data_IF_535496405255
#
_entry.id   IF_535496405255
#
_cell.length_a   1.000
_cell.length_b   1.000
_cell.length_c   1.000
_cell.angle_alpha   90.00
_cell.angle_beta   90.00
_cell.angle_gamma   90.00
#
_symmetry.space_group_name_H-M   'P 1'
#
loop_
_entity.id
_entity.type
_entity.pdbx_description
1 polymer ?
#
# COMPACT_ATOMS: atom_id res chain seq x y z
N UNK A 1 -39.61 -2.34 31.32
CA UNK A 1 -39.98 -1.17 30.40
C UNK A 1 -38.24 -0.37 30.41
N UNK A 2 -37.19 -1.43 29.05
CA UNK A 2 -35.99 -0.38 29.14
C UNK A 2 -36.36 0.45 27.77
N UNK A 3 -35.54 1.94 28.27
CA UNK A 3 -35.91 3.04 27.15
C UNK A 3 -34.95 2.93 26.36
N UNK A 4 -34.86 2.48 25.14
CA UNK A 4 -33.83 2.84 24.40
C UNK A 4 -34.83 4.73 23.46
N UNK A 5 -33.56 4.94 23.86
CA UNK A 5 -34.18 6.61 23.57
C UNK A 5 -33.31 6.80 22.24
N UNK A 6 -33.38 6.95 20.48
CA UNK A 6 -32.94 8.35 20.65
C UNK A 6 -31.90 7.57 19.19
N UNK A 7 -32.64 7.46 17.87
CA UNK A 7 -31.81 7.18 17.08
C UNK A 7 -32.54 7.78 15.58
N UNK A 8 -32.01 8.51 15.58
CA UNK A 8 -32.45 9.90 14.46
C UNK A 8 -31.15 10.14 14.13
N UNK A 9 -30.52 9.72 13.38
CA UNK A 9 -29.47 10.31 12.61
C UNK A 9 -29.01 8.97 12.41
N UNK A 10 -28.15 8.54 10.93
CA UNK A 10 -27.55 7.62 9.89
C UNK A 10 -26.12 7.95 10.67
N UNK A 11 -25.72 7.37 12.03
CA UNK A 11 -24.07 7.57 12.03
C UNK A 11 -23.54 6.24 11.51
N UNK A 12 -22.75 6.32 10.20
CA UNK A 12 -21.99 5.38 10.04
C UNK A 12 -20.93 5.12 10.92
N UNK A 13 -21.19 5.19 12.06
CA UNK A 13 -19.90 5.62 13.64
C UNK A 13 -20.13 4.98 14.27
N UNK A 14 -20.95 3.57 14.63
CA UNK A 14 -20.84 2.79 15.93
C UNK A 14 -19.63 1.95 15.53
N UNK A 15 -19.01 1.94 16.68
CA UNK A 15 -17.84 0.62 16.95
C UNK A 15 -17.99 -0.40 16.53
N UNK A 16 -19.35 -1.05 16.40
CA UNK A 16 -19.37 -2.22 15.78
C UNK A 16 -18.88 -2.57 14.37
N UNK A 17 -19.29 -1.70 13.83
CA UNK A 17 -19.47 -1.17 12.06
C UNK A 17 -18.04 -1.00 11.45
N UNK A 18 -17.11 -0.18 12.14
CA UNK A 18 -15.95 -0.04 12.04
C UNK A 18 -14.98 -1.15 12.64
N UNK A 19 -15.54 -1.74 13.55
CA UNK A 19 -14.70 -3.29 14.29
C UNK A 19 -14.75 -4.40 12.69
N UNK A 20 -15.97 -4.36 12.14
CA UNK A 20 -16.16 -4.98 10.81
C UNK A 20 -15.74 -4.72 10.06
N UNK A 21 -15.62 -3.81 9.43
CA UNK A 21 -15.16 -3.19 8.78
C UNK A 21 -14.01 -3.28 8.26
N UNK A 22 -13.43 -3.05 9.54
CA UNK A 22 -11.22 -3.03 9.63
C UNK A 22 -11.20 -4.59 9.92
N UNK A 23 -11.99 -5.78 10.40
CA UNK A 23 -12.02 -6.94 10.25
C UNK A 23 -11.71 -7.70 8.66
N UNK A 24 -12.95 -6.86 8.03
CA UNK A 24 -13.24 -7.23 6.46
C UNK A 24 -11.89 -6.94 5.56
N UNK A 25 -11.53 -5.82 6.09
CA UNK A 25 -10.36 -5.06 4.84
C UNK A 25 -8.72 -5.46 5.49
N UNK A 26 -8.98 -5.74 6.63
CA UNK A 26 -7.24 -6.20 7.21
C UNK A 26 -7.01 -7.36 6.91
N UNK A 27 -5.49 -7.30 5.99
CA UNK A 27 -4.67 -8.43 5.06
C UNK A 27 -4.08 -9.13 6.39
N UNK A 28 -4.55 -8.80 8.01
CA UNK A 28 -3.70 -9.73 8.91
C UNK A 28 -5.26 -10.31 9.24
N UNK A 29 -5.75 -10.64 8.53
CA UNK A 29 -7.25 -11.26 9.31
C UNK A 29 -7.63 -12.56 8.64
N UNK A 30 -7.73 -13.31 8.49
CA UNK A 30 -8.27 -14.59 8.13
C UNK A 30 -9.41 -14.48 7.05
N UNK A 31 -9.53 -14.67 5.96
CA UNK A 31 -10.57 -14.61 4.85
C UNK A 31 -12.14 -15.28 5.52
N UNK A 32 -11.96 -16.38 6.25
CA UNK A 32 -13.03 -17.12 6.45
C UNK A 32 -13.94 -16.51 7.53
N UNK A 33 -15.13 -15.95 7.68
CA UNK A 33 -16.03 -15.70 8.68
C UNK A 33 -16.32 -16.55 9.63
N UNK A 34 -16.35 -17.66 9.26
CA UNK A 34 -16.36 -18.47 10.21
C UNK A 34 -14.36 -18.67 11.03
N UNK A 35 -15.03 -18.88 12.82
CA UNK A 35 -13.39 -18.58 13.07
C UNK A 35 -13.36 -17.42 13.94
N UNK A 36 -13.47 -16.42 13.25
CA UNK A 36 -13.18 -15.18 13.48
C UNK A 36 -12.90 -14.72 14.92
N UNK A 37 -14.21 -15.09 15.43
CA UNK A 37 -14.22 -14.83 17.15
C UNK A 37 -13.33 -15.16 18.15
N UNK A 38 -12.71 -16.47 17.47
CA UNK A 38 -11.74 -17.74 18.22
C UNK A 38 -9.98 -17.10 17.97
N UNK A 39 -10.05 -16.79 16.77
CA UNK A 39 -9.00 -16.14 16.38
C UNK A 39 -8.92 -15.04 17.04
N UNK A 40 -9.37 -13.91 16.93
CA UNK A 40 -9.43 -12.63 17.90
C UNK A 40 -9.03 -12.79 19.28
N UNK A 41 -9.56 -13.70 19.73
CA UNK A 41 -9.55 -14.32 21.63
C UNK A 41 -8.11 -14.57 21.47
N UNK A 42 -7.53 -15.75 20.53
CA UNK A 42 -6.05 -16.11 20.73
C UNK A 42 -4.95 -15.03 20.14
N UNK A 43 -5.50 -13.85 19.49
CA UNK A 43 -4.16 -13.06 19.19
C UNK A 43 -4.49 -11.86 20.42
N UNK A 44 -5.53 -11.67 21.08
CA UNK A 44 -5.39 -10.70 21.94
C UNK A 44 -4.70 -12.01 23.04
N UNK A 45 -4.93 -13.04 23.87
CA UNK A 45 -4.08 -13.71 24.27
C UNK A 45 -2.65 -13.96 24.40
N UNK A 46 -2.41 -13.40 22.65
CA UNK A 46 -0.95 -13.55 22.51
C UNK A 46 -0.32 -11.94 23.49
N UNK A 47 -1.42 -11.19 23.30
CA UNK A 47 -1.10 -9.81 23.50
C UNK A 47 -1.14 -9.87 25.43
N UNK A 48 -1.31 -10.67 25.79
CA UNK A 48 -1.69 -10.64 27.15
C UNK A 48 -2.76 -10.35 27.64
N UNK A 49 -3.84 -9.75 27.26
CA UNK A 49 -5.54 -9.41 26.82
C UNK A 49 -6.24 -10.96 27.09
N UNK A 50 -6.80 -11.14 27.78
CA UNK A 50 -7.75 -12.19 27.93
C UNK A 50 -9.04 -11.94 27.76
N UNK A 51 -9.62 -12.65 26.76
CA UNK A 51 -10.58 -12.10 25.99
C UNK A 51 -11.62 -13.18 25.53
N UNK A 52 -12.69 -13.79 25.72
CA UNK A 52 -13.68 -15.31 25.35
C UNK A 52 -14.15 -14.38 24.23
N UNK A 53 -14.07 -15.68 22.99
CA UNK A 53 -14.51 -15.75 21.92
C UNK A 53 -16.15 -15.08 22.35
N UNK A 54 -16.93 -15.39 23.04
CA UNK A 54 -18.31 -14.79 23.12
C UNK A 54 -18.29 -13.27 23.81
N UNK A 55 -17.11 -12.61 24.37
CA UNK A 55 -16.87 -11.39 24.45
C UNK A 55 -16.42 -10.94 23.02
N UNK A 56 -15.98 -11.04 22.31
CA UNK A 56 -15.52 -10.61 20.90
C UNK A 56 -16.64 -10.66 20.27
N UNK A 57 -17.57 -11.81 19.93
CA UNK A 57 -19.06 -11.88 19.59
C UNK A 57 -20.24 -10.98 20.25
N UNK A 58 -20.38 -10.67 20.84
CA UNK A 58 -20.36 -9.22 21.33
C UNK A 58 -19.81 -7.82 21.06
N UNK A 59 -19.00 -7.85 20.94
CA UNK A 59 -18.23 -6.69 20.15
C UNK A 59 -18.70 -6.42 18.86
N UNK A 60 -18.67 -7.60 17.77
CA UNK A 60 -18.93 -7.05 16.87
C UNK A 60 -20.66 -7.09 16.38
N UNK A 61 -21.50 -7.88 17.78
CA UNK A 61 -23.12 -7.53 17.67
C UNK A 61 -23.06 -6.05 18.11
N UNK A 62 -22.25 -5.16 18.77
CA UNK A 62 -22.58 -4.16 19.07
C UNK A 62 -23.17 -3.76 20.44
N UNK A 63 -23.48 -5.10 21.19
CA UNK A 63 -23.58 -5.04 22.59
C UNK A 63 -22.71 -4.44 23.66
N UNK A 64 -21.97 -4.61 23.35
CA UNK A 64 -20.22 -4.63 24.48
C UNK A 64 -19.14 -3.68 23.51
N UNK A 65 -19.01 -3.11 24.15
CA UNK A 65 -17.25 -2.62 23.67
C UNK A 65 -16.09 -2.99 24.75
N UNK A 66 -15.06 -3.19 23.96
CA UNK A 66 -13.69 -3.62 25.39
C UNK A 66 -13.06 -1.89 25.75
N UNK A 67 -12.35 -1.76 26.58
CA UNK A 67 -12.32 -0.35 27.07
C UNK A 67 -10.59 -0.71 27.39
N UNK A 68 -10.07 0.05 27.67
CA UNK A 68 -8.23 0.37 28.11
C UNK A 68 -8.06 -0.63 27.35
N UNK A 69 -6.74 -1.14 27.64
CA UNK A 69 -5.25 -1.70 27.42
C UNK A 69 -6.01 -3.04 26.52
N UNK A 70 -7.55 -3.90 26.49
CA UNK A 70 -7.97 -4.28 25.45
C UNK A 70 -8.65 -3.94 24.53
N UNK A 71 -9.14 -2.38 24.03
CA UNK A 71 -9.00 -1.62 23.21
C UNK A 71 -7.74 -1.40 22.13
N UNK A 72 -6.64 -0.93 23.23
CA UNK A 72 -5.23 -1.01 22.05
C UNK A 72 -4.75 -2.00 21.58
N UNK A 73 -5.23 -3.13 22.24
CA UNK A 73 -4.79 -4.42 22.30
C UNK A 73 -5.44 -5.21 20.86
N UNK A 74 -6.81 -4.60 20.68
CA UNK A 74 -7.92 -5.51 19.62
C UNK A 74 -7.68 -4.33 18.55
N UNK A 75 -7.30 -2.94 18.18
CA UNK A 75 -6.79 -2.26 17.35
C UNK A 75 -5.51 -2.66 17.01
N UNK A 76 -3.98 -2.88 17.77
CA UNK A 76 -3.07 -3.66 17.42
C UNK A 76 -3.19 -4.64 16.46
N UNK A 77 -4.29 -5.88 16.68
CA UNK A 77 -4.11 -6.59 16.60
C UNK A 77 -4.96 -7.32 15.58
N UNK A 78 -5.74 -5.78 14.97
CA UNK A 78 -6.59 -5.33 13.41
C UNK A 78 -5.70 -4.96 12.40
N UNK A 79 -4.84 -4.11 13.61
CA UNK A 79 -4.02 -3.45 12.21
C UNK A 79 -4.05 -1.86 12.14
N UNK A 80 -4.87 -1.49 13.15
CA UNK A 80 -5.90 -0.35 13.09
C UNK A 80 -5.00 1.02 14.18
N UNK A 81 -5.48 2.09 13.96
CA UNK A 81 -5.42 3.08 15.22
C UNK A 81 -6.30 2.94 16.82
N UNK A 82 -5.85 3.33 17.62
CA UNK A 82 -7.00 2.51 18.66
C UNK A 82 -7.79 3.81 18.38
N UNK A 83 -7.57 4.80 18.04
CA UNK A 83 -8.47 6.32 18.54
C UNK A 83 -9.72 6.27 17.03
N UNK A 84 -9.05 5.57 15.42
CA UNK A 84 -9.95 5.56 14.77
C UNK A 84 -10.73 4.20 15.35
N UNK A 85 -10.36 3.46 15.88
CA UNK A 85 -11.58 2.17 16.26
C UNK A 85 -12.67 2.78 17.07
N UNK A 86 -11.99 3.37 18.33
CA UNK A 86 -12.82 3.76 19.35
C UNK A 86 -13.78 4.77 19.18
N UNK A 87 -13.21 6.12 17.97
CA UNK A 87 -14.14 7.08 17.96
C UNK A 87 -14.41 7.29 16.44
N UNK A 88 -13.56 6.84 15.64
CA UNK A 88 -14.23 6.97 14.22
C UNK A 88 -13.56 8.18 13.37
N UNK A 89 -12.59 8.78 14.50
CA UNK A 89 -11.79 10.03 13.68
C UNK A 89 -10.89 9.81 12.41
N UNK A 90 -11.02 10.95 11.70
CA UNK A 90 -10.75 10.28 9.78
C UNK A 90 -8.95 10.07 10.26
N UNK A 91 -8.82 11.20 10.80
CA UNK A 91 -7.30 11.48 11.40
C UNK A 91 -6.39 10.20 11.31
N UNK A 92 -7.21 8.98 12.26
CA UNK A 92 -6.44 7.91 12.39
C UNK A 92 -6.46 6.63 11.78
N UNK A 93 -7.12 6.56 10.30
CA UNK A 93 -7.30 5.50 9.92
C UNK A 93 -6.24 4.97 9.09
N UNK A 94 -5.00 5.64 9.28
CA UNK A 94 -3.71 5.23 8.16
C UNK A 94 -2.74 5.47 9.22
N UNK A 95 -2.78 4.94 10.38
CA UNK A 95 -1.37 4.87 11.07
C UNK A 95 -0.92 3.10 10.89
N UNK A 96 -0.47 2.84 9.72
CA UNK A 96 0.69 1.83 9.95
C UNK A 96 1.81 2.48 10.04
N UNK A 97 2.05 3.30 11.02
CA UNK A 97 3.62 4.13 10.94
C UNK A 97 4.47 2.81 11.27
N UNK A 98 3.90 1.96 12.35
CA UNK A 98 4.97 1.30 13.13
C UNK A 98 5.02 -0.35 12.80
N UNK A 99 4.61 -0.55 11.76
CA UNK A 99 5.36 -1.68 10.97
C UNK A 99 6.49 -1.34 10.33
N UNK A 100 7.57 -1.73 11.10
CA UNK A 100 8.81 -1.40 10.14
C UNK A 100 9.00 -2.17 8.20
N UNK A 101 9.55 -1.72 7.80
CA UNK A 101 9.72 -2.58 6.72
C UNK A 101 9.91 -4.60 6.98
N UNK A 102 10.85 -4.61 7.58
CA UNK A 102 11.31 -6.00 8.06
C UNK A 102 9.96 -6.88 8.17
N UNK A 103 9.15 -5.91 9.24
CA UNK A 103 7.63 -6.65 9.87
C UNK A 103 6.74 -6.63 8.86
N UNK A 104 6.53 -5.87 7.88
CA UNK A 104 5.41 -6.11 6.34
C UNK A 104 6.38 -7.72 5.31
N UNK A 105 7.33 -7.18 5.71
CA UNK A 105 7.86 -8.32 4.60
C UNK A 105 8.14 -9.68 5.35
N UNK A 106 8.30 -9.68 6.38
CA UNK A 106 8.21 -11.20 7.29
C UNK A 106 7.09 -11.38 7.05
N UNK A 107 5.59 -10.71 7.60
CA UNK A 107 4.12 -11.17 7.66
C UNK A 107 4.12 -11.29 6.08
N UNK A 108 4.82 -10.80 4.94
CA UNK A 108 4.10 -11.24 3.76
C UNK A 108 5.09 -12.53 3.56
N UNK A 109 5.82 -12.81 3.92
CA UNK A 109 7.09 -14.25 3.41
C UNK A 109 6.07 -15.44 3.97
N UNK A 110 5.29 -15.38 5.01
CA UNK A 110 4.55 -16.42 6.07
C UNK A 110 3.31 -16.02 5.37
N UNK A 111 2.71 -15.09 4.81
CA UNK A 111 1.23 -15.55 4.26
C UNK A 111 0.59 -15.11 3.35
N UNK A 112 2.06 -14.99 2.27
CA UNK A 112 1.58 -15.35 1.31
C UNK A 112 1.08 -16.67 0.24
N UNK A 113 0.19 -16.50 -0.32
CA UNK A 113 -0.91 -17.33 -0.54
C UNK A 113 -0.17 -18.62 -1.28
N UNK A 114 -0.40 -19.84 -1.24
CA UNK A 114 -0.06 -20.88 -1.83
C UNK A 114 0.75 -20.52 -3.77
N UNK A 115 -0.69 -19.81 -3.97
CA UNK A 115 -0.56 -19.72 -5.21
C UNK A 115 0.46 -18.07 -5.82
N UNK A 116 0.96 -17.39 -4.81
CA UNK A 116 1.72 -16.41 -4.90
C UNK A 116 3.25 -16.97 -4.69
N UNK A 117 3.62 -18.55 -4.45
CA UNK A 117 4.67 -18.73 -4.39
C UNK A 117 5.12 -19.53 -5.20
N UNK A 118 4.33 -19.14 -6.62
CA UNK A 118 4.88 -19.32 -8.07
C UNK A 118 5.85 -17.97 -7.91
N UNK A 119 6.41 -17.48 -7.40
CA UNK A 119 8.06 -16.83 -8.06
C UNK A 119 8.41 -17.33 -8.66
N UNK A 120 8.64 -18.87 -8.86
CA UNK A 120 8.66 -18.83 -10.41
C UNK A 120 8.42 -18.85 -11.74
N UNK A 121 7.13 -17.77 -11.63
CA UNK A 121 6.97 -17.02 -12.88
C UNK A 121 7.89 -16.03 -12.99
N UNK A 122 8.90 -15.58 -12.40
CA UNK A 122 10.09 -15.05 -12.58
C UNK A 122 10.98 -15.68 -13.23
N UNK A 123 11.18 -17.15 -14.01
CA UNK A 123 11.58 -17.56 -14.57
C UNK A 123 11.58 -16.30 -15.74
N UNK A 124 12.65 -15.68 -16.20
CA UNK A 124 12.99 -15.01 -17.54
C UNK A 124 13.13 -16.38 -18.19
N UNK A 125 12.09 -16.14 -19.28
CA UNK A 125 12.45 -17.26 -20.58
C UNK A 125 13.06 -17.74 -21.50
N UNK A 126 13.93 -18.86 -20.31
CA UNK A 126 15.62 -18.87 -20.38
C UNK A 126 15.47 -19.86 -22.20
N UNK A 127 15.61 -19.28 -22.78
CA UNK A 127 15.88 -19.46 -24.58
C UNK A 127 17.52 -19.42 -24.73
N UNK A 128 18.20 -19.25 -23.67
CA UNK A 128 19.95 -19.16 -23.96
C UNK A 128 20.39 -19.06 -22.22
N UNK A 129 20.89 -20.22 -22.06
CA UNK A 129 21.98 -20.22 -21.00
C UNK A 129 23.12 -19.48 -21.08
N UNK A 130 23.55 -18.61 -22.06
CA UNK A 130 24.85 -18.10 -22.14
C UNK A 130 24.69 -16.50 -21.47
N UNK A 131 23.29 -16.35 -21.63
CA UNK A 131 22.76 -15.11 -20.73
C UNK A 131 22.94 -14.62 -19.32
N UNK A 132 22.75 -16.06 -18.82
CA UNK A 132 22.88 -15.77 -17.45
C UNK A 132 24.65 -14.99 -16.51
N UNK A 133 25.41 -15.54 -17.20
CA UNK A 133 26.68 -14.85 -17.40
C UNK A 133 26.91 -13.13 -17.26
N UNK A 134 25.80 -12.49 -17.91
CA UNK A 134 25.79 -10.83 -18.27
C UNK A 134 25.88 -10.58 -16.60
N UNK A 135 26.40 -9.27 -16.16
CA UNK A 135 26.13 -7.97 -14.86
C UNK A 135 25.17 -7.60 -15.26
N UNK A 136 24.89 -7.22 -16.54
CA UNK A 136 23.21 -6.53 -17.03
C UNK A 136 22.13 -6.97 -16.70
N UNK A 137 21.93 -8.77 -16.55
CA UNK A 137 21.00 -9.72 -15.96
C UNK A 137 20.62 -9.50 -15.10
N UNK A 138 21.81 -9.99 -14.26
CA UNK A 138 21.62 -9.62 -12.29
C UNK A 138 21.30 -7.93 -12.14
N UNK A 139 21.45 -7.19 -12.55
CA UNK A 139 20.97 -5.83 -12.22
C UNK A 139 19.59 -5.33 -12.78
N UNK A 140 19.49 -6.13 -14.37
CA UNK A 140 17.70 -5.91 -14.82
C UNK A 140 16.90 -6.85 -13.62
N UNK A 141 17.27 -8.23 -12.61
CA UNK A 141 16.45 -9.07 -12.39
C UNK A 141 16.64 -8.61 -10.90
N UNK A 142 17.50 -7.56 -10.32
CA UNK A 142 17.28 -6.96 -9.16
C UNK A 142 16.26 -5.44 -8.91
N UNK A 143 15.99 -4.94 -10.49
CA UNK A 143 15.73 -3.33 -10.56
C UNK A 143 14.18 -4.35 -10.37
N UNK A 144 13.96 -5.51 -11.42
CA UNK A 144 12.29 -5.79 -11.30
C UNK A 144 11.78 -6.64 -10.20
N UNK A 145 12.85 -7.02 -9.55
CA UNK A 145 12.90 -7.65 -7.66
C UNK A 145 11.84 -6.07 -7.14
N UNK A 146 12.93 -5.32 -7.25
CA UNK A 146 13.03 -3.64 -6.06
C UNK A 146 11.68 -3.30 -6.37
N UNK A 147 11.49 -2.82 -7.71
CA UNK A 147 10.09 -2.32 -8.39
C UNK A 147 8.83 -3.36 -8.31
N UNK A 148 8.79 -4.57 -7.99
CA UNK A 148 7.40 -5.00 -7.92
C UNK A 148 7.48 -5.19 -6.29
N UNK A 149 8.53 -4.89 -5.71
CA UNK A 149 7.76 -4.98 -3.80
C UNK A 149 7.56 -3.93 -3.83
N UNK A 150 7.44 -2.80 -4.28
CA UNK A 150 7.74 -1.26 -4.63
C UNK A 150 6.08 -1.38 -4.61
N UNK A 151 5.52 -1.63 -5.96
CA UNK A 151 3.75 -1.86 -6.24
C UNK A 151 3.54 -2.62 -5.84
N UNK A 152 3.73 -3.72 -4.74
CA UNK A 152 3.40 -4.20 -3.57
C UNK A 152 3.18 -3.54 -2.54
N UNK A 153 3.79 -2.74 -1.71
CA UNK A 153 3.45 -1.56 -1.24
C UNK A 153 2.36 -0.59 -1.22
N UNK A 154 2.24 -0.15 -2.57
CA UNK A 154 1.62 0.85 -2.64
C UNK A 154 0.25 -0.06 -2.85
N UNK A 155 -0.01 -1.15 -3.57
CA UNK A 155 -0.78 -2.35 -3.65
C UNK A 155 -1.58 -1.99 -2.02
N UNK A 156 -0.86 -3.03 -1.18
CA UNK A 156 -1.00 -2.53 0.15
C UNK A 156 -2.20 -1.15 0.27
N UNK A 157 -0.82 -0.13 0.42
CA UNK A 157 -2.13 1.21 0.65
C UNK A 157 -2.87 1.59 0.50
N UNK A 158 -3.24 1.14 -1.40
CA UNK A 158 -4.56 1.48 -1.77
C UNK A 158 -5.73 0.57 -1.50
N UNK A 159 -5.29 -0.70 -1.09
CA UNK A 159 -6.23 -1.46 -0.25
C UNK A 159 -6.91 -0.87 1.01
N UNK A 160 -5.80 -0.24 2.12
CA UNK A 160 -6.11 0.69 3.00
C UNK A 160 -6.65 1.68 3.10
N UNK A 161 -6.60 2.11 1.99
CA UNK A 161 -7.65 3.43 1.85
C UNK A 161 -8.84 3.28 0.75
N UNK A 162 -9.14 1.56 1.00
CA UNK A 162 -10.70 0.96 0.02
C UNK A 162 -10.62 1.24 -1.49
N UNK A 163 -9.44 1.16 -2.07
CA UNK A 163 -9.46 1.15 -3.46
C UNK A 163 -9.25 -0.33 -4.17
N UNK A 164 -10.18 -0.96 -4.47
CA UNK A 164 -10.22 -1.86 -5.08
C UNK A 164 -8.91 -1.63 -6.46
N UNK A 165 -8.48 -2.48 -6.69
CA UNK A 165 -7.35 -2.69 -7.73
C UNK A 165 -6.63 -3.88 -7.90
N UNK A 166 -5.96 -4.26 -9.29
CA UNK A 166 -5.35 -5.47 -9.56
C UNK A 166 -3.85 -4.87 -9.81
N UNK A 167 -2.88 -5.96 -9.42
CA UNK A 167 -1.63 -5.66 -9.61
C UNK A 167 -0.93 -6.88 -10.34
N UNK A 168 -0.05 -6.38 -11.44
CA UNK A 168 0.89 -7.02 -11.51
C UNK A 168 2.43 -6.78 -12.13
N UNK A 169 3.15 -7.03 -11.11
CA UNK A 169 4.63 -6.58 -11.53
C UNK A 169 4.41 -5.51 -11.02
N UNK A 170 5.45 -4.19 -11.26
CA UNK A 170 5.43 -3.37 -11.07
C UNK A 170 4.35 -2.32 -11.25
N UNK A 171 3.08 -2.52 -11.65
CA UNK A 171 2.13 -2.03 -12.31
C UNK A 171 0.84 -2.05 -11.36
N UNK A 172 -0.15 -1.19 -11.32
CA UNK A 172 -1.09 -1.18 -10.36
C UNK A 172 -1.92 -0.51 -11.75
N UNK A 173 -3.66 -1.67 -11.69
CA UNK A 173 -4.58 -1.25 -12.06
C UNK A 173 -5.64 -1.24 -11.26
N UNK A 174 -6.60 0.77 -11.27
CA UNK A 174 -7.51 0.61 -10.49
C UNK A 174 -8.82 1.32 -11.30
N UNK A 175 -10.05 0.99 -10.55
CA UNK A 175 -11.01 1.91 -11.23
C UNK A 175 -11.27 3.52 -10.73
N UNK A 176 -11.96 4.25 -11.08
CA UNK A 176 -11.52 5.89 -10.84
C UNK A 176 -12.51 6.38 -11.76
N UNK A 177 -13.92 6.15 -11.05
CA UNK A 177 -15.31 6.12 -11.65
C UNK A 177 -15.35 5.17 -13.02
N UNK A 178 -16.00 5.51 -14.21
CA UNK A 178 -16.35 4.92 -15.45
C UNK A 178 -14.77 4.50 -16.11
N UNK A 179 -13.87 4.51 -15.61
CA UNK A 179 -12.42 4.72 -15.92
C UNK A 179 -11.10 4.42 -15.25
N UNK A 180 -10.86 2.69 -16.10
CA UNK A 180 -9.53 2.32 -15.64
C UNK A 180 -8.15 2.94 -16.17
N UNK A 181 -7.49 3.17 -14.77
CA UNK A 181 -6.52 3.65 -14.53
C UNK A 181 -5.06 3.00 -14.41
N UNK A 182 -3.99 2.99 -15.17
CA UNK A 182 -2.85 2.53 -14.80
C UNK A 182 -1.60 3.14 -13.84
N UNK A 183 -1.29 2.50 -13.25
CA UNK A 183 -0.31 3.31 -12.28
C UNK A 183 1.09 2.47 -12.84
N UNK A 184 1.84 2.77 -13.33
CA UNK A 184 3.18 2.53 -13.32
C UNK A 184 4.11 3.26 -11.80
N UNK A 185 4.70 1.92 -10.89
CA UNK A 185 5.14 2.12 -9.87
C UNK A 185 6.72 2.06 -9.72
N UNK A 186 7.62 3.08 -9.33
CA UNK A 186 8.91 2.77 -9.36
C UNK A 186 9.65 3.16 -8.68
N UNK A 187 10.29 2.16 -7.88
CA UNK A 187 11.36 2.41 -7.11
C UNK A 187 12.83 3.46 -7.40
N UNK A 188 12.95 4.48 -6.22
CA UNK A 188 13.76 5.32 -6.19
C UNK A 188 15.27 4.82 -6.16
N UNK A 189 16.60 4.74 -7.11
CA UNK A 189 17.57 4.31 -6.26
C UNK A 189 18.70 5.83 -6.02
N UNK A 190 19.28 5.52 -5.00
CA UNK A 190 20.19 7.02 -4.28
C UNK A 190 21.79 6.61 -5.36
N UNK A 191 22.01 7.75 -5.26
CA UNK A 191 23.44 7.92 -7.15
C UNK A 191 24.75 7.66 -5.54
N UNK A 192 25.04 7.33 -5.56
CA UNK A 192 26.27 6.80 -4.35
C UNK A 192 27.53 8.34 -4.62
N UNK A 193 27.38 8.70 -5.60
CA UNK A 193 28.60 10.07 -6.34
C UNK A 193 27.75 11.11 -6.65
N UNK A 194 26.11 11.19 -6.57
CA UNK A 194 25.85 12.61 -6.97
C UNK A 194 24.87 13.23 -5.66
N UNK A 195 25.30 13.79 -4.83
CA UNK A 195 24.87 14.27 -3.30
C UNK A 195 23.38 14.95 -3.84
N UNK A 196 22.60 14.30 -3.07
CA UNK A 196 20.92 14.28 -3.55
C UNK A 196 20.22 14.02 -4.58
N UNK A 197 20.83 13.47 -5.30
CA UNK A 197 20.34 13.22 -6.71
C UNK A 197 20.07 11.33 -6.75
N UNK A 198 18.66 10.85 -7.25
CA UNK A 198 17.83 9.70 -7.13
C UNK A 198 17.87 9.76 -8.35
N UNK A 199 17.81 8.25 -9.49
CA UNK A 199 17.50 7.63 -10.23
C UNK A 199 16.39 6.50 -10.59
N UNK A 200 15.56 6.69 -11.10
CA UNK A 200 14.23 5.69 -11.44
C UNK A 200 14.93 5.71 -12.79
N UNK A 201 13.93 4.36 -13.13
CA UNK A 201 14.43 3.53 -14.35
C UNK A 201 13.05 2.99 -14.31
N UNK A 202 12.08 3.41 -15.65
CA UNK A 202 10.86 3.01 -16.09
C UNK A 202 10.56 1.41 -16.62
N UNK A 203 10.05 0.57 -16.46
CA UNK A 203 9.55 -0.52 -16.38
C UNK A 203 9.64 -0.93 -18.58
N UNK A 204 10.70 -1.76 -19.00
CA UNK A 204 10.93 -1.48 -20.54
C UNK A 204 9.43 -1.95 -21.25
N UNK A 205 8.33 -2.20 -20.53
CA UNK A 205 6.96 -3.00 -21.56
C UNK A 205 5.95 -2.32 -21.73
N UNK A 206 5.56 -2.31 -22.91
CA UNK A 206 3.89 -2.22 -22.77
C UNK A 206 3.57 -2.52 -21.75
N UNK A 207 1.98 -2.19 -21.19
CA UNK A 207 1.70 -3.10 -19.72
C UNK A 207 0.72 -4.59 -20.41
N UNK A 208 0.89 -5.38 -19.66
CA UNK A 208 0.34 -6.47 -20.21
C UNK A 208 -1.00 -6.61 -19.91
N UNK A 209 -1.78 -5.69 -19.92
CA UNK A 209 -2.81 -4.72 -19.85
C UNK A 209 -3.74 -4.85 -21.10
N UNK A 210 -4.56 -5.73 -21.42
CA UNK A 210 -4.96 -4.94 -22.89
C UNK A 210 -6.23 -4.08 -22.46
N UNK A 211 -6.56 -2.63 -22.60
CA UNK A 211 -6.19 -1.74 -23.93
C UNK A 211 -4.47 -1.10 -23.94
N UNK A 212 -4.15 -0.75 -22.98
CA UNK A 212 -2.96 0.51 -22.56
C UNK A 212 -1.68 -0.13 -23.66
N UNK A 213 -1.83 1.07 -24.75
CA UNK A 213 -0.72 1.00 -25.97
C UNK A 213 -0.77 2.21 -25.56
N UNK A 214 -0.72 2.94 -24.46
CA UNK A 214 -0.49 4.54 -24.74
C UNK A 214 0.42 4.76 -23.51
N UNK A 215 0.59 5.29 -23.12
CA UNK A 215 1.21 6.50 -21.79
C UNK A 215 0.70 6.23 -20.41
N UNK A 216 1.21 6.10 -19.18
CA UNK A 216 0.75 5.83 -18.02
C UNK A 216 -0.56 7.02 -17.77
N UNK A 217 -1.78 7.22 -17.37
CA UNK A 217 -2.21 7.59 -16.69
C UNK A 217 -1.36 8.87 -15.24
N UNK A 218 -0.78 7.50 -14.26
CA UNK A 218 0.10 8.25 -13.45
C UNK A 218 1.32 7.71 -12.89
N UNK A 219 1.60 7.95 -12.77
CA UNK A 219 3.63 7.58 -11.92
C UNK A 219 3.71 7.75 -10.49
N UNK A 220 4.02 6.46 -9.85
CA UNK A 220 4.35 6.62 -8.58
C UNK A 220 5.90 6.28 -8.64
N UNK A 221 6.45 7.73 -7.48
CA UNK A 221 7.81 7.32 -7.48
C UNK A 221 7.93 7.40 -5.91
N UNK A 222 8.30 5.92 -5.40
CA UNK A 222 8.53 5.23 -4.16
C UNK A 222 10.03 5.87 -3.94
N UNK A 223 10.37 6.57 -3.05
CA UNK A 223 11.52 7.07 -1.91
C UNK A 223 11.87 6.47 -1.27
N UNK A 224 13.35 5.84 -0.61
CA UNK A 224 13.17 5.07 0.48
C UNK A 224 14.01 5.96 1.36
N UNK A 225 13.21 5.66 2.63
CA UNK A 225 13.76 7.20 4.19
C UNK A 225 14.65 6.54 5.03
N UNK A 226 15.16 5.57 4.60
CA UNK A 226 16.67 5.08 6.15
C UNK A 226 16.03 4.64 7.61
N UNK A 227 14.89 4.11 7.49
CA UNK A 227 14.28 3.51 8.38
C UNK A 227 12.83 4.52 9.21
N UNK A 228 12.33 5.35 8.03
CA UNK A 228 11.21 6.07 8.14
C UNK A 228 10.33 5.64 7.17
N UNK A 229 8.61 5.79 7.27
CA UNK A 229 8.20 5.68 6.02
C UNK A 229 8.34 6.19 4.88
N UNK A 230 8.46 5.52 3.32
CA UNK A 230 8.87 6.14 2.63
C UNK A 230 8.00 6.95 1.64
N UNK A 231 8.30 8.15 0.86
CA UNK A 231 7.80 8.95 0.64
C UNK A 231 7.22 8.56 -0.43
N UNK A 232 5.76 8.87 -0.98
CA UNK A 232 5.24 8.24 -2.39
C UNK A 232 5.50 9.81 -3.13
N UNK A 233 5.94 9.67 -4.32
CA UNK A 233 5.79 10.94 -4.96
C UNK A 233 4.32 10.37 -6.29
N UNK A 234 3.83 11.21 -7.00
CA UNK A 234 2.59 10.82 -7.81
C UNK A 234 2.44 12.35 -8.70
N UNK A 235 2.98 11.57 -9.71
CA UNK A 235 2.83 12.56 -11.24
C UNK A 235 1.41 11.81 -11.90
N UNK A 236 0.97 12.99 -12.80
CA UNK A 236 -0.91 12.83 -12.83
C UNK A 236 -0.43 13.13 -14.49
N UNK A 237 -1.21 12.86 -15.59
CA UNK A 237 -1.53 13.53 -16.97
C UNK A 237 -0.73 13.18 -17.83
N UNK A 238 -0.51 14.72 -18.49
CA UNK A 238 0.29 14.79 -19.58
C UNK A 238 1.41 14.80 -19.03
N UNK A 239 1.99 14.98 -17.93
CA UNK A 239 3.13 14.93 -17.20
C UNK A 239 3.91 13.55 -16.92
N UNK A 240 2.71 12.66 -16.42
CA UNK A 240 3.13 11.20 -16.75
C UNK A 240 3.12 10.68 -17.50
N UNK A 241 2.63 11.03 -18.76
CA UNK A 241 2.66 10.51 -20.05
C UNK A 241 4.00 11.02 -20.59
N UNK A 242 4.87 11.76 -20.84
CA UNK A 242 5.85 12.44 -20.94
C UNK A 242 7.02 11.90 -20.17
N UNK A 243 6.77 11.72 -18.74
CA UNK A 243 7.59 11.49 -18.03
C UNK A 243 8.37 9.56 -18.46
N UNK A 244 6.66 8.92 -18.50
CA UNK A 244 6.53 7.82 -18.61
C UNK A 244 7.19 6.84 -20.30
N UNK A 245 8.21 7.35 -20.83
CA UNK A 245 8.56 6.93 -21.85
C UNK A 245 9.79 5.80 -21.68
N UNK A 246 9.78 4.83 -22.32
CA UNK A 246 10.79 3.53 -21.88
C UNK A 246 12.12 3.85 -22.14
N UNK A 247 13.03 3.59 -21.67
CA UNK A 247 14.49 4.12 -21.24
C UNK A 247 14.87 5.37 -21.34
N UNK A 248 13.49 6.39 -20.63
CA UNK A 248 13.67 7.83 -20.17
C UNK A 248 14.66 7.74 -18.76
N UNK A 249 15.64 8.50 -18.93
CA UNK A 249 16.12 8.72 -17.42
C UNK A 249 15.37 9.70 -16.83
N UNK A 250 14.87 9.25 -15.58
CA UNK A 250 14.36 11.01 -14.95
C UNK A 250 15.20 11.17 -13.81
N UNK A 251 16.05 11.95 -13.88
CA UNK A 251 16.73 12.81 -12.88
C UNK A 251 15.95 13.29 -12.22
N UNK A 252 15.97 13.11 -10.46
CA UNK A 252 15.66 13.21 -9.27
C UNK A 252 15.91 13.84 -8.55
N UNK A 253 15.58 15.33 -8.36
CA UNK A 253 16.14 16.12 -7.54
C UNK A 253 16.25 16.56 -6.29
N UNK A 254 16.56 16.25 -5.11
CA UNK A 254 15.93 16.47 -3.94
C UNK A 254 15.77 17.53 -3.08
N UNK A 255 14.96 17.98 -2.68
CA UNK A 255 14.81 19.31 -1.97
C UNK A 255 14.30 19.34 -0.66
N UNK A 256 14.20 20.52 0.01
CA UNK A 256 13.30 20.36 1.28
C UNK A 256 14.21 19.64 2.80
N UNK A 257 13.39 19.83 3.96
CA UNK A 257 13.43 19.19 4.99
C UNK A 257 13.46 18.04 4.98
N UNK A 258 13.84 17.09 5.58
CA UNK A 258 13.76 15.11 6.13
C UNK A 258 12.44 15.36 5.92
N UNK A 259 11.46 15.70 6.72
CA UNK A 259 9.94 15.59 6.62
C UNK A 259 9.25 15.92 5.47
N UNK A 260 9.52 17.11 4.93
CA UNK A 260 8.42 17.29 3.96
C UNK A 260 9.53 17.45 2.69
N UNK A 261 10.02 15.77 1.85
CA UNK A 261 10.84 16.00 1.02
C UNK A 261 10.06 16.67 -0.07
N UNK A 262 10.77 17.41 -0.87
CA UNK A 262 10.34 17.82 -2.58
C UNK A 262 11.12 17.05 -3.49
N UNK A 263 10.84 16.63 -4.56
CA UNK A 263 11.18 15.96 -5.17
C UNK A 263 11.08 17.00 -6.71
N UNK A 264 12.25 17.21 -7.97
CA UNK A 264 11.76 18.02 -9.16
C UNK A 264 12.23 16.51 -9.82
N UNK A 265 11.54 16.07 -11.20
CA UNK A 265 11.96 15.54 -11.73
C UNK A 265 12.15 16.09 -12.96
N UNK A 266 13.68 15.53 -13.50
CA UNK A 266 13.71 16.55 -14.90
C UNK A 266 14.00 15.44 -15.89
N UNK A 267 13.65 15.82 -17.06
CA UNK A 267 13.66 15.21 -18.87
C UNK A 267 14.18 15.93 -19.53
N UNK A 268 15.04 15.81 -19.82
CA UNK A 268 15.64 16.87 -20.88
C UNK A 268 15.75 18.54 -20.09
N UNK A 269 15.61 19.36 -20.05
CA UNK A 269 15.42 20.59 -20.18
C UNK A 269 14.19 21.17 -19.49
N UNK A 270 13.58 20.05 -19.41
CA UNK A 270 12.21 20.27 -18.44
C UNK A 270 12.49 19.96 -16.88
N UNK A 271 11.71 20.54 -16.08
CA UNK A 271 11.43 20.26 -14.54
C UNK A 271 10.45 20.07 -14.36
N UNK A 272 9.78 19.30 -13.55
CA UNK A 272 8.75 19.13 -13.15
C UNK A 272 8.51 18.92 -11.54
N UNK A 273 8.27 19.85 -10.90
CA UNK A 273 8.24 19.98 -8.97
C UNK A 273 6.94 18.72 -8.69
N UNK A 274 7.18 17.71 -8.01
CA UNK A 274 6.47 16.89 -7.47
C UNK A 274 6.89 16.89 -5.94
N UNK A 275 4.93 17.32 -5.25
CA UNK A 275 4.84 16.96 -4.32
C UNK A 275 4.48 15.82 -3.43
N UNK A 276 5.19 15.02 -2.21
CA UNK A 276 4.53 14.06 -1.69
C UNK A 276 3.14 13.49 -1.27
N UNK A 277 2.57 12.44 -1.65
CA UNK A 277 1.03 12.02 -1.36
C UNK A 277 1.05 11.29 0.19
N UNK A 278 0.52 12.00 0.65
CA UNK A 278 0.12 11.54 2.11
C UNK A 278 -0.58 10.52 1.92
N UNK A 279 -1.61 11.08 1.56
CA UNK A 279 -3.51 10.66 1.32
C UNK A 279 -3.55 9.91 0.33
N UNK A 280 -3.25 8.84 -0.28
CA UNK A 280 -4.02 8.09 -1.35
C UNK A 280 -5.14 7.95 -1.70
N UNK A 281 -5.96 8.56 -0.59
CA UNK A 281 -7.72 7.87 -1.25
C UNK A 281 -8.04 9.37 -2.09
N UNK A 282 -7.26 10.43 -2.15
CA UNK A 282 -6.60 11.42 -2.76
C UNK A 282 -7.00 10.62 -4.32
N UNK A 283 -6.29 9.77 -4.59
CA UNK A 283 -6.55 9.24 -6.25
C UNK A 283 -7.65 8.93 -6.84
N UNK A 284 -8.87 8.66 -5.66
CA UNK A 284 -10.01 8.44 -5.79
C UNK A 284 -10.59 9.83 -6.78
N UNK A 285 -9.87 10.80 -6.46
CA UNK A 285 -11.00 12.32 -7.18
C UNK A 285 -9.55 12.57 -8.37
N UNK A 286 -8.97 12.11 -8.66
CA UNK A 286 -8.31 12.05 -9.66
C UNK A 286 -9.23 12.49 -11.29
N UNK A 287 -10.16 11.39 -11.25
CA UNK A 287 -11.14 11.23 -12.33
C UNK A 287 -11.97 12.32 -12.52
N UNK A 288 -12.34 13.24 -11.59
CA UNK A 288 -13.34 14.21 -11.87
C UNK A 288 -13.11 15.62 -12.21
#
# INVERSE_FOLDING_TARGET
>A
MFFFHGLDGDTPNEFHERLTRAYETSSLTPDKQHGRFVWISQKLRGEGITASPESVRKWFAGLTRPRGDTMAALAKVIGVSEQWLEHGDAEGAASVQDASFDDVYEHMKEHAPQNIVQLDDFLIDFENPSDLLSDDLVERSRETRENALAAYMVSARLLFAGIEHRHAKSRILFESGNKAREIAVVLMHKVANRGGAWVARLPEARSGFEPYTSSFDLLMFILPQGGNEPAIFVVRGSAAAKLGQPNQVVTILESGNSDEPQITLSVGDKQVPVDPIKDLSLLTRIGG
#
